data_IF_016324615070
#
_entry.id   IF_016324615070
#
_cell.length_a   1.000
_cell.length_b   1.000
_cell.length_c   1.000
_cell.angle_alpha   90.00
_cell.angle_beta   90.00
_cell.angle_gamma   90.00
#
_symmetry.space_group_name_H-M   'P 1'
#
loop_
_entity.id
_entity.type
_entity.pdbx_description
1 polymer ?
#
# COMPACT_ATOMS: atom_id res chain seq x y z
N UNK A 1 16.35 -38.60 -31.82
CA UNK A 1 14.98 -39.03 -31.32
C UNK A 1 14.21 -37.34 -31.55
N UNK A 2 13.79 -37.03 -32.52
CA UNK A 2 13.48 -35.80 -32.33
C UNK A 2 12.05 -35.40 -31.76
N UNK A 3 12.05 -35.20 -30.28
CA UNK A 3 11.03 -34.74 -29.61
C UNK A 3 9.68 -34.08 -30.35
N UNK A 4 8.20 -35.07 -30.54
CA UNK A 4 7.17 -34.27 -31.32
C UNK A 4 6.60 -33.05 -29.87
N UNK A 5 6.67 -33.23 -29.02
CA UNK A 5 5.76 -32.74 -27.71
C UNK A 5 7.20 -32.15 -26.66
N UNK A 6 7.79 -31.14 -27.07
CA UNK A 6 9.39 -30.51 -26.07
C UNK A 6 7.98 -29.82 -24.41
N UNK A 7 6.74 -29.75 -24.64
CA UNK A 7 5.87 -29.27 -23.26
C UNK A 7 5.14 -30.55 -22.52
N UNK A 8 5.54 -31.53 -22.89
CA UNK A 8 4.77 -32.73 -22.64
C UNK A 8 4.46 -32.74 -20.62
N UNK A 9 6.04 -32.27 -20.49
CA UNK A 9 6.59 -32.58 -18.68
C UNK A 9 6.42 -31.85 -18.39
N UNK A 10 6.05 -30.10 -19.17
CA UNK A 10 5.90 -28.66 -18.41
C UNK A 10 4.75 -28.65 -17.32
N UNK A 11 4.71 -28.20 -16.50
CA UNK A 11 4.07 -28.27 -15.56
C UNK A 11 2.72 -26.98 -15.82
N UNK A 12 1.71 -27.59 -15.95
CA UNK A 12 0.58 -26.43 -16.57
C UNK A 12 -0.42 -25.84 -15.55
N UNK A 13 0.10 -25.90 -14.59
CA UNK A 13 -1.17 -25.87 -13.55
C UNK A 13 -1.20 -24.58 -12.99
N UNK A 14 -1.97 -24.65 -12.47
CA UNK A 14 -2.35 -23.12 -11.76
C UNK A 14 -2.04 -23.06 -9.87
N UNK A 15 -0.71 -22.70 -9.77
CA UNK A 15 -0.38 -22.90 -8.53
C UNK A 15 -1.44 -22.05 -7.82
N UNK A 16 -1.89 -22.97 -6.10
CA UNK A 16 -2.59 -21.75 -5.26
C UNK A 16 -1.73 -20.65 -4.80
N UNK A 17 -2.10 -19.66 -4.70
CA UNK A 17 -1.55 -18.58 -4.51
C UNK A 17 -1.89 -17.95 -3.29
N UNK A 18 -1.00 -17.80 -1.70
CA UNK A 18 -1.44 -17.39 -0.97
C UNK A 18 -2.53 -16.63 -1.10
N UNK A 19 -3.60 -16.73 -0.32
CA UNK A 19 -4.49 -15.98 0.10
C UNK A 19 -3.75 -14.94 1.16
N UNK A 20 -3.85 -13.56 0.71
CA UNK A 20 -3.42 -12.77 1.59
C UNK A 20 -4.25 -11.26 2.06
N UNK A 21 -5.66 -11.50 1.98
CA UNK A 21 -6.54 -10.64 2.62
C UNK A 21 -6.97 -10.89 3.98
N UNK A 22 -6.52 -10.14 4.23
CA UNK A 22 -7.11 -10.16 6.28
C UNK A 22 -8.70 -9.34 6.17
N UNK A 23 -9.63 -9.66 7.22
CA UNK A 23 -10.77 -9.14 7.38
C UNK A 23 -10.54 -8.18 8.17
N UNK A 24 -11.55 -7.25 8.19
CA UNK A 24 -12.49 -5.88 8.25
C UNK A 24 -11.63 -6.04 9.79
N UNK A 25 -12.09 -6.43 10.58
CA UNK A 25 -11.28 -6.95 11.69
C UNK A 25 -9.97 -6.74 12.20
N UNK A 26 -9.37 -7.35 11.31
CA UNK A 26 -7.74 -6.99 11.29
C UNK A 26 -7.15 -6.05 10.97
N UNK A 27 -8.02 -5.35 9.85
CA UNK A 27 -7.77 -3.54 9.52
C UNK A 27 -8.46 -3.15 10.49
N UNK A 28 -9.21 -2.84 11.31
CA UNK A 28 -9.57 -2.21 12.37
C UNK A 28 -8.76 -2.26 13.68
N UNK A 29 -8.04 -3.54 14.14
CA UNK A 29 -6.89 -3.82 14.97
C UNK A 29 -5.33 -2.70 14.00
N UNK A 30 -5.36 -3.19 13.31
CA UNK A 30 -4.18 -2.40 12.77
C UNK A 30 -4.50 -0.46 12.96
N UNK A 31 -5.34 -0.37 12.67
CA UNK A 31 -5.78 1.54 12.74
C UNK A 31 -5.67 1.21 14.19
N UNK A 32 -6.31 1.03 15.16
CA UNK A 32 -6.30 1.13 16.20
C UNK A 32 -5.40 0.89 17.07
N UNK A 33 -4.39 0.47 16.64
CA UNK A 33 -3.06 0.03 17.96
C UNK A 33 -2.43 1.49 18.40
N UNK A 34 -2.25 1.59 19.43
CA UNK A 34 -1.45 2.84 19.88
C UNK A 34 0.26 2.32 19.56
N UNK A 35 1.09 3.07 19.11
CA UNK A 35 2.54 2.91 18.43
C UNK A 35 2.53 4.62 18.70
N UNK A 36 2.70 5.06 19.53
CA UNK A 36 3.00 6.55 20.22
C UNK A 36 4.65 6.05 20.50
N UNK A 37 4.98 5.12 20.86
CA UNK A 37 6.26 5.15 21.21
C UNK A 37 7.36 4.35 20.23
N UNK A 38 6.94 4.34 19.45
CA UNK A 38 7.31 4.06 17.79
C UNK A 38 6.85 4.86 17.09
N UNK A 39 7.63 6.11 16.11
CA UNK A 39 7.11 6.77 15.25
C UNK A 39 7.31 5.93 13.94
N UNK A 40 8.37 4.62 14.03
CA UNK A 40 8.81 4.67 12.73
C UNK A 40 7.55 3.07 12.47
N UNK A 41 6.95 2.47 13.73
CA UNK A 41 6.10 1.61 13.37
C UNK A 41 4.81 2.50 13.05
N UNK A 42 4.39 3.22 13.61
CA UNK A 42 2.89 4.32 12.99
C UNK A 42 3.16 5.02 12.00
N UNK A 43 4.26 5.36 11.60
CA UNK A 43 4.97 5.66 10.23
C UNK A 43 4.02 4.47 9.14
N UNK A 44 5.02 3.59 9.29
CA UNK A 44 4.48 2.01 8.74
C UNK A 44 2.95 1.41 8.39
N UNK A 45 2.35 2.40 9.77
CA UNK A 45 1.29 1.80 9.86
C UNK A 45 0.36 2.63 9.13
N UNK A 46 0.30 3.99 9.34
CA UNK A 46 -0.45 4.99 8.49
C UNK A 46 -0.26 5.23 7.42
N UNK A 47 0.72 4.60 6.31
CA UNK A 47 1.21 4.73 5.13
C UNK A 47 0.21 3.16 4.81
N UNK A 48 0.30 2.02 5.67
CA UNK A 48 -0.99 1.22 5.05
C UNK A 48 -2.19 1.14 5.57
N UNK A 49 -2.65 1.72 6.10
CA UNK A 49 -3.76 2.46 6.24
C UNK A 49 -4.37 3.69 5.38
N UNK A 50 -3.36 4.69 4.64
CA UNK A 50 -3.47 5.24 3.62
C UNK A 50 -4.17 4.67 2.47
N UNK A 51 -2.81 3.31 2.32
CA UNK A 51 -2.93 2.40 0.25
C UNK A 51 -4.63 2.11 1.04
N UNK A 52 -4.81 1.25 2.06
CA UNK A 52 -6.17 0.81 2.19
C UNK A 52 -7.48 1.51 1.91
N UNK A 53 -6.90 2.80 2.87
CA UNK A 53 -8.41 3.80 2.49
C UNK A 53 -8.15 4.14 0.43
N UNK A 54 -7.48 4.72 0.18
CA UNK A 54 -7.57 4.43 -1.11
C UNK A 54 -7.45 3.72 -2.18
N UNK A 55 -8.22 2.67 -2.20
CA UNK A 55 -8.81 1.34 -2.65
C UNK A 55 -7.77 0.86 -2.82
N UNK A 56 -6.68 0.55 -1.95
CA UNK A 56 -5.57 -0.70 -2.18
C UNK A 56 -4.42 0.38 -3.28
N UNK A 57 -4.12 1.51 -3.17
CA UNK A 57 -3.23 2.05 -3.60
C UNK A 57 -1.77 1.22 -3.71
N UNK A 58 -1.13 1.56 -4.79
CA UNK A 58 0.27 0.89 -4.28
C UNK A 58 1.18 1.76 -4.15
N UNK A 59 2.48 1.04 -3.54
CA UNK A 59 3.29 2.02 -2.61
C UNK A 59 4.05 2.40 -3.55
N UNK A 60 4.23 2.16 -4.91
CA UNK A 60 4.81 3.24 -5.91
C UNK A 60 4.03 4.23 -6.18
N UNK A 61 2.65 3.85 -6.24
CA UNK A 61 1.42 5.04 -6.35
C UNK A 61 1.54 6.23 -5.50
N UNK A 62 1.03 5.70 -4.54
CA UNK A 62 1.98 6.51 -3.10
C UNK A 62 2.98 7.74 -2.89
N UNK A 63 4.24 7.02 -3.40
CA UNK A 63 5.48 7.52 -3.43
C UNK A 63 5.47 8.68 -4.59
N UNK A 64 4.94 8.82 -5.38
CA UNK A 64 5.03 9.38 -6.32
C UNK A 64 3.61 10.40 -6.62
N UNK A 65 2.77 10.80 -5.46
CA UNK A 65 1.51 11.57 -5.70
C UNK A 65 1.69 12.72 -5.24
N UNK A 66 1.60 13.76 -6.07
CA UNK A 66 1.70 15.09 -5.74
C UNK A 66 0.43 15.73 -5.24
N UNK A 67 0.69 16.68 -4.22
CA UNK A 67 -0.35 17.79 -3.71
C UNK A 67 -1.42 18.19 -4.65
N UNK A 68 -0.92 18.17 -5.95
CA UNK A 68 -1.60 18.97 -6.92
C UNK A 68 -2.34 17.69 -7.41
N UNK A 69 -2.26 16.25 -7.22
CA UNK A 69 -3.18 15.32 -7.21
C UNK A 69 -4.76 15.52 -6.35
N UNK A 70 -4.72 16.07 -5.34
CA UNK A 70 -5.57 16.65 -4.66
C UNK A 70 -6.30 18.12 -4.77
N UNK A 71 -7.67 17.73 -5.42
CA UNK A 71 -8.28 19.15 -5.68
C UNK A 71 -9.94 18.92 -5.93
N UNK A 72 -10.61 19.53 -5.47
CA UNK A 72 -11.92 19.59 -5.06
C UNK A 72 -12.41 18.63 -4.44
N UNK A 73 -11.86 18.02 -3.65
CA UNK A 73 -11.96 17.04 -2.70
C UNK A 73 -12.50 15.64 -3.45
N UNK A 74 -11.36 15.47 -4.25
CA UNK A 74 -11.24 14.01 -4.88
C UNK A 74 -9.65 14.01 -5.09
N UNK A 75 -8.88 12.78 -4.87
CA UNK A 75 -7.77 12.86 -5.64
C UNK A 75 -7.85 11.76 -6.90
N UNK A 76 -7.05 12.39 -7.94
CA UNK A 76 -6.75 11.85 -8.93
C UNK A 76 -5.46 11.80 -9.40
N UNK A 77 -4.99 10.48 -9.68
CA UNK A 77 -3.92 10.24 -10.50
C UNK A 77 -4.01 9.13 -11.52
N UNK A 78 -2.32 8.75 -12.12
CA UNK A 78 -2.29 7.56 -13.06
C UNK A 78 -1.56 6.48 -12.61
N UNK A 79 -1.73 5.28 -12.36
CA UNK A 79 -1.40 4.42 -12.27
C UNK A 79 0.47 4.01 -12.74
N UNK A 80 1.17 4.12 -12.04
CA UNK A 80 2.73 4.39 -12.48
C UNK A 80 2.60 2.70 -13.51
N UNK A 81 2.11 1.71 -12.77
CA UNK A 81 2.16 0.10 -13.73
C UNK A 81 0.88 0.36 -15.21
N UNK A 82 0.33 0.33 -15.08
CA UNK A 82 -0.92 0.76 -16.04
C UNK A 82 -1.20 2.09 -16.92
N UNK A 83 -0.93 3.32 -16.27
CA UNK A 83 -1.18 4.44 -16.95
C UNK A 83 -2.53 4.75 -16.81
N UNK A 84 -3.71 3.82 -16.09
CA UNK A 84 -4.82 4.00 -15.94
C UNK A 84 -5.22 5.28 -14.53
N UNK A 85 -6.25 6.11 -15.69
CA UNK A 85 -6.47 7.47 -14.81
C UNK A 85 -7.76 6.98 -13.07
N UNK A 86 -7.55 7.02 -12.17
CA UNK A 86 -8.38 6.84 -10.52
C UNK A 86 -8.67 8.04 -10.50
N UNK A 87 -9.98 8.28 -9.85
CA UNK A 87 -10.22 9.24 -9.18
C UNK A 87 -10.97 8.65 -7.58
N UNK A 88 -10.28 9.33 -6.94
CA UNK A 88 -10.95 8.54 -5.42
C UNK A 88 -11.43 10.21 -4.50
N UNK A 89 -13.05 9.46 -4.32
CA UNK A 89 -12.87 10.76 -3.03
C UNK A 89 -12.85 11.01 -2.00
N UNK A 90 -12.07 11.82 -1.80
CA UNK A 90 -11.06 12.47 -0.07
C UNK A 90 -12.00 12.26 1.11
N UNK A 91 -11.38 11.54 2.05
CA UNK A 91 -12.23 11.27 2.99
C UNK A 91 -11.56 11.43 4.44
N UNK A 92 -12.05 11.99 5.13
CA UNK A 92 -11.33 12.38 6.49
C UNK A 92 -10.13 11.79 7.16
N UNK A 93 -10.33 10.13 7.18
CA UNK A 93 -9.27 9.18 7.59
C UNK A 93 -7.70 9.29 6.54
N UNK A 94 -8.06 9.94 5.52
CA UNK A 94 -7.10 9.90 4.32
C UNK A 94 -6.51 11.41 5.46
N UNK A 95 -7.32 12.67 5.35
CA UNK A 95 -6.53 13.53 5.44
C UNK A 95 -5.93 13.77 7.22
N UNK A 96 -6.44 13.07 8.14
CA UNK A 96 -5.74 13.10 8.83
C UNK A 96 -4.57 12.17 9.42
N UNK A 97 -4.06 11.13 8.28
CA UNK A 97 -2.94 10.53 8.10
C UNK A 97 -2.00 11.60 7.37
N UNK A 98 -2.35 12.61 6.71
CA UNK A 98 -1.36 13.56 6.08
C UNK A 98 -0.90 14.89 7.02
N UNK A 99 -1.82 15.08 7.92
CA UNK A 99 -1.58 15.89 8.67
C UNK A 99 -0.56 15.84 9.57
N UNK A 100 -0.23 14.37 10.24
CA UNK A 100 0.63 14.09 11.05
C UNK A 100 2.15 14.23 10.21
N UNK A 101 1.63 14.22 9.41
CA UNK A 101 3.42 14.29 8.35
C UNK A 101 3.68 15.69 7.84
N UNK A 102 4.69 16.38 8.01
CA UNK A 102 5.43 17.72 7.46
C UNK A 102 6.14 17.40 6.42
N UNK A 103 5.43 18.17 5.35
CA UNK A 103 5.75 17.86 3.96
C UNK A 103 6.09 19.08 2.93
N UNK A 104 6.05 19.96 3.75
CA UNK A 104 6.47 21.88 3.64
C UNK A 104 7.72 21.50 2.56
N UNK A 105 7.94 22.46 1.24
CA UNK A 105 8.96 22.27 0.51
C UNK A 105 8.70 21.14 -0.24
N UNK A 106 8.11 20.05 0.36
CA UNK A 106 7.90 19.17 -0.91
C UNK A 106 6.62 18.94 -1.92
N UNK A 107 6.76 18.86 -3.34
CA UNK A 107 5.31 18.42 -4.09
C UNK A 107 5.29 17.65 -3.88
N UNK A 108 5.53 16.45 -3.05
CA UNK A 108 4.88 14.78 -3.05
C UNK A 108 3.99 15.33 -1.99
N UNK A 109 2.74 14.44 -1.89
CA UNK A 109 1.40 14.38 -0.67
C UNK A 109 2.47 13.35 0.57
N UNK A 110 2.73 12.99 0.29
CA UNK A 110 3.67 11.82 0.96
C UNK A 110 4.57 11.31 1.30
N UNK A 111 5.13 11.79 2.50
CA UNK A 111 6.90 11.90 3.29
C UNK A 111 7.31 10.31 2.44
N UNK A 112 7.19 9.88 1.67
CA UNK A 112 7.99 8.94 0.91
C UNK A 112 9.36 9.34 0.35
N UNK A 113 9.13 10.07 -0.66
CA UNK A 113 10.11 11.04 -1.30
C UNK A 113 10.15 12.30 -0.57
N UNK A 114 11.48 12.70 -0.15
CA UNK A 114 11.77 13.60 0.88
C UNK A 114 12.37 14.86 -0.09
N UNK A 115 13.09 14.50 -0.82
CA UNK A 115 14.00 14.90 -2.17
C UNK A 115 13.57 15.09 -3.39
N UNK A 116 13.12 16.03 -4.15
CA UNK A 116 13.41 15.56 -5.65
C UNK A 116 14.35 15.79 -6.24
N UNK A 117 15.66 16.59 -5.55
CA UNK A 117 16.71 16.67 -6.20
C UNK A 117 17.59 15.36 -6.11
N UNK A 118 17.36 14.73 -4.96
CA UNK A 118 18.09 13.47 -5.45
C UNK A 118 17.56 12.14 -5.88
N UNK A 119 18.16 11.31 -6.14
CA UNK A 119 17.87 10.02 -6.98
C UNK A 119 16.20 9.25 -6.05
N UNK A 120 14.99 9.47 -6.72
CA UNK A 120 13.65 9.69 -6.18
C UNK A 120 13.29 8.16 -6.05
N UNK A 121 13.96 7.22 -7.11
CA UNK A 121 13.86 5.86 -6.78
C UNK A 121 14.30 5.11 -5.90
N UNK A 122 16.03 5.43 -5.53
CA UNK A 122 16.31 4.62 -4.68
C UNK A 122 15.88 5.16 -3.32
N UNK A 123 14.84 6.81 -2.97
CA UNK A 123 14.28 7.11 -2.12
C UNK A 123 13.21 5.99 -2.00
N UNK A 124 12.35 5.78 -2.89
CA UNK A 124 11.40 4.64 -2.65
C UNK A 124 11.49 3.96 -2.59
N UNK A 125 12.58 2.68 -3.09
CA UNK A 125 12.83 2.06 -2.59
C UNK A 125 13.61 1.24 -1.24
N UNK A 126 13.73 2.33 -0.64
CA UNK A 126 14.33 2.26 1.06
C UNK A 126 13.40 2.26 1.51
N UNK A 127 12.55 3.23 1.32
CA UNK A 127 11.04 3.48 2.50
C UNK A 127 10.10 2.37 1.61
N UNK A 128 9.92 1.48 1.15
CA UNK A 128 9.34 0.47 0.53
C UNK A 128 9.77 -0.43 1.51
N UNK A 129 11.74 -0.97 1.85
CA UNK A 129 11.80 -2.00 2.43
C UNK A 129 11.21 -1.66 3.82
N UNK A 130 11.82 -0.41 4.21
CA UNK A 130 11.43 0.22 5.54
C UNK A 130 10.32 -0.29 6.34
N UNK A 131 9.04 0.67 5.57
CA UNK A 131 7.62 0.33 5.87
C UNK A 131 7.30 -1.22 5.71
N UNK A 132 7.58 -1.73 5.09
CA UNK A 132 7.70 -3.39 4.45
C UNK A 132 8.48 -4.46 6.08
N UNK A 133 9.14 -3.82 6.42
CA UNK A 133 10.08 -4.53 7.60
C UNK A 133 9.11 -4.30 8.67
N UNK A 134 8.80 -2.90 8.72
CA UNK A 134 8.09 -2.73 9.92
C UNK A 134 6.91 -3.53 10.09
N UNK A 135 5.76 -2.86 9.33
CA UNK A 135 4.53 -3.98 8.97
C UNK A 135 4.56 -5.55 8.95
N UNK A 136 5.64 -6.35 8.90
CA UNK A 136 6.14 -7.48 9.39
C UNK A 136 5.97 -7.93 10.75
N UNK A 137 6.92 -6.60 11.81
CA UNK A 137 6.58 -6.80 13.14
C UNK A 137 4.91 -6.59 13.74
N UNK A 138 4.53 -5.68 12.82
CA UNK A 138 3.22 -5.40 13.13
C UNK A 138 2.46 -6.66 13.07
N UNK A 139 2.23 -7.30 12.08
CA UNK A 139 1.50 -8.33 11.65
C UNK A 139 2.13 -9.63 13.19
N UNK A 140 3.22 -9.49 13.47
CA UNK A 140 3.89 -10.60 14.33
C UNK A 140 3.13 -10.43 15.75
N UNK A 141 3.47 -9.00 15.91
CA UNK A 141 2.43 -8.10 17.21
C UNK A 141 0.72 -9.10 17.35
N UNK A 142 0.45 -8.33 16.29
CA UNK A 142 -1.10 -8.81 16.31
C UNK A 142 -1.43 -10.46 15.99
N UNK A 143 -0.39 -11.29 15.52
CA UNK A 143 -0.48 -12.80 15.70
C UNK A 143 -0.69 -13.35 14.40
N UNK A 144 -0.69 -12.75 13.38
CA UNK A 144 -0.83 -12.74 11.82
C UNK A 144 -0.11 -14.14 11.19
N UNK A 145 -0.98 -14.91 11.08
CA UNK A 145 -0.03 -16.09 10.07
C UNK A 145 0.46 -16.06 8.87
N UNK A 146 0.16 -14.79 8.67
CA UNK A 146 1.40 -14.29 6.80
C UNK A 146 1.65 -13.24 7.01
N UNK A 147 2.88 -12.76 6.25
CA UNK A 147 3.64 -11.69 6.67
C UNK A 147 2.57 -10.18 6.31
N UNK A 148 2.35 -9.50 7.35
CA UNK A 148 2.04 -8.12 6.85
C UNK A 148 3.13 -7.48 5.80
N UNK A 149 2.70 -6.67 4.71
CA UNK A 149 3.41 -5.76 4.34
C UNK A 149 2.49 -4.84 3.13
N UNK A 150 2.90 -3.81 2.70
CA UNK A 150 1.66 -2.68 2.00
C UNK A 150 0.84 -3.30 1.08
N UNK A 151 1.36 -4.62 0.25
CA UNK A 151 0.38 -5.27 -0.85
C UNK A 151 -0.70 -5.90 -0.08
N UNK A 152 -0.52 -6.59 1.06
CA UNK A 152 -1.89 -6.56 2.04
C UNK A 152 -3.07 -5.86 2.04
N UNK A 153 -2.67 -4.09 1.87
CA UNK A 153 -3.88 -3.11 2.48
C UNK A 153 -5.19 -3.68 0.67
N UNK A 154 -4.37 -3.43 -0.53
CA UNK A 154 -4.94 -3.70 -1.58
C UNK A 154 -5.76 -5.05 -1.57
N UNK A 155 -5.23 -6.01 -1.17
CA UNK A 155 -5.84 -7.88 -0.95
C UNK A 155 -7.43 -7.66 0.02
N UNK A 156 -6.96 -6.77 0.86
CA UNK A 156 -8.21 -6.55 2.45
C UNK A 156 -9.53 -5.47 1.55
N UNK A 157 -8.56 -4.61 1.14
CA UNK A 157 -9.48 -3.42 1.00
C UNK A 157 -9.97 -4.20 -0.67
N UNK A 158 -9.58 -5.29 -1.43
CA UNK A 158 -10.81 -5.79 -2.93
C UNK A 158 -11.83 -6.54 -2.23
N UNK A 159 -11.26 -7.69 -1.38
CA UNK A 159 -12.02 -8.82 -0.61
C UNK A 159 -12.84 -7.97 0.24
N UNK A 160 -12.95 -6.93 0.91
CA UNK A 160 -14.05 -6.34 1.85
C UNK A 160 -15.00 -5.63 0.29
N UNK A 161 -14.79 -4.91 -0.50
CA UNK A 161 -15.41 -4.36 -1.48
C UNK A 161 -15.82 -4.85 -2.09
N UNK A 162 -15.66 -6.52 -2.21
CA UNK A 162 -16.45 -7.60 -2.92
C UNK A 162 -17.53 -8.21 -1.80
N UNK A 163 -17.43 -8.33 -0.51
CA UNK A 163 -18.26 -8.62 0.39
C UNK A 163 -19.36 -7.70 0.42
N UNK A 164 -19.06 -6.31 0.51
CA UNK A 164 -20.03 -5.52 0.02
C UNK A 164 -20.64 -5.06 -1.21
N UNK A 165 -20.58 -5.49 -2.10
CA UNK A 165 -20.64 -4.84 -3.07
C UNK A 165 -20.43 -3.75 -3.78
N UNK A 166 -19.76 -3.20 -3.17
CA UNK A 166 -18.94 -2.08 -3.43
C UNK A 166 -17.93 -1.91 -5.00
#
# INVERSE_FOLDING_TARGET
VIQRYPFKHVYTGIDKTVKRAVPAKIIRQIRDMDLSHDSSLEYARDLFMFSFYTRGMSFIDMAYLKKSNLQNGFLSYRRKKTNQQLVIKWEKPMQEIIDKYDTIGSSYLLPIILDAKTDERKQYKNAAQLVNSKLKKLGKQIGLPIPLTSYVARHAWASIARSKNI
#
